data_IF_979431433376
#
_entry.id   IF_979431433376
#
_cell.length_a   1.000
_cell.length_b   1.000
_cell.length_c   1.000
_cell.angle_alpha   90.00
_cell.angle_beta   90.00
_cell.angle_gamma   90.00
#
_symmetry.space_group_name_H-M   'P 1'
#
loop_
_entity.id
_entity.type
_entity.pdbx_description
1 polymer ?
#
# COMPACT_ATOMS: atom_id res chain seq x y z
N UNK A 1 6.81 -2.96 -14.16
CA UNK A 1 6.08 -3.59 -12.95
C UNK A 1 5.60 -3.37 -11.97
N UNK A 2 6.14 -1.76 -11.05
CA UNK A 2 5.26 -1.65 -9.88
C UNK A 2 4.18 -1.14 -10.69
N UNK A 3 4.54 -0.16 -12.01
CA UNK A 3 2.97 0.50 -12.72
C UNK A 3 1.98 -0.30 -12.89
N UNK A 4 1.96 -1.19 -13.56
CA UNK A 4 1.42 -2.61 -13.53
C UNK A 4 0.47 -3.06 -12.01
N UNK A 5 1.21 -3.12 -11.26
CA UNK A 5 0.31 -2.90 -9.98
C UNK A 5 -0.53 -2.11 -9.31
N UNK A 6 -0.01 -0.89 -9.73
CA UNK A 6 -0.93 0.13 -9.31
C UNK A 6 -2.04 0.32 -9.81
N UNK A 7 -1.72 0.57 -11.21
CA UNK A 7 -3.06 0.31 -12.45
C UNK A 7 -4.04 -0.93 -12.07
N UNK A 8 -3.38 -2.10 -11.23
CA UNK A 8 -4.27 -3.05 -11.61
C UNK A 8 -5.10 -3.18 -10.16
N UNK A 9 -4.85 -1.90 -8.79
CA UNK A 9 -5.14 -1.65 -7.61
C UNK A 9 -6.28 -0.54 -8.35
N UNK A 10 -5.98 0.47 -8.77
CA UNK A 10 -7.11 1.50 -9.54
C UNK A 10 -7.84 0.61 -10.22
N UNK A 11 -7.79 -0.23 -11.31
CA UNK A 11 -8.77 -1.17 -11.78
C UNK A 11 -9.60 -2.02 -10.75
N UNK A 12 -9.27 -2.37 -9.59
CA UNK A 12 -9.91 -3.49 -9.02
C UNK A 12 -9.87 -3.03 -7.67
N UNK A 13 -10.55 -2.04 -7.06
CA UNK A 13 -10.12 -2.13 -5.60
C UNK A 13 -10.78 -2.59 -4.44
N UNK A 14 -11.05 -3.88 -4.74
CA UNK A 14 -11.39 -4.95 -4.17
C UNK A 14 -10.04 -5.76 -3.53
N UNK A 15 -9.33 -5.46 -4.53
CA UNK A 15 -8.02 -6.07 -4.49
C UNK A 15 -7.06 -5.35 -3.49
N UNK A 16 -6.52 -5.83 -2.38
CA UNK A 16 -5.01 -5.49 -1.79
C UNK A 16 -3.76 -6.19 -2.75
N UNK A 17 -2.43 -5.32 -2.08
CA UNK A 17 -1.11 -5.69 -2.78
C UNK A 17 -1.01 -5.34 -0.72
N UNK A 18 -0.20 -6.95 -0.56
CA UNK A 18 0.37 -7.54 0.64
C UNK A 18 1.74 -7.90 0.50
N UNK A 19 2.63 -7.64 1.06
CA UNK A 19 4.05 -7.41 1.19
C UNK A 19 4.42 -7.40 3.03
N UNK A 20 5.58 -8.08 3.27
CA UNK A 20 6.73 -8.25 4.09
C UNK A 20 7.55 -7.35 4.20
N UNK A 21 7.36 -6.25 5.20
CA UNK A 21 8.71 -5.45 5.35
C UNK A 21 9.23 -5.78 6.40
N UNK A 22 10.30 -5.81 7.03
CA UNK A 22 11.47 -5.51 8.26
C UNK A 22 12.34 -4.31 8.60
N UNK A 23 11.56 -3.72 9.38
CA UNK A 23 11.91 -2.45 9.93
C UNK A 23 12.28 -2.61 11.43
N UNK A 24 13.59 -1.79 11.69
CA UNK A 24 14.12 -1.39 13.01
C UNK A 24 13.94 -3.16 13.73
N UNK A 25 13.85 -4.06 13.23
CA UNK A 25 13.93 -5.55 13.93
C UNK A 25 12.34 -6.09 13.76
N UNK A 26 11.41 -5.25 13.95
CA UNK A 26 10.68 -5.59 13.51
C UNK A 26 9.60 -6.05 12.08
N UNK A 27 8.56 -6.85 12.11
CA UNK A 27 8.55 -7.43 10.41
C UNK A 27 6.74 -6.88 10.58
N UNK A 28 6.71 -6.36 9.34
CA UNK A 28 5.40 -5.74 9.35
C UNK A 28 5.08 -5.88 8.43
N UNK A 29 3.75 -6.60 8.30
CA UNK A 29 3.02 -6.85 7.29
C UNK A 29 2.36 -5.29 6.58
N UNK A 30 2.49 -5.30 5.27
CA UNK A 30 2.12 -3.72 4.57
C UNK A 30 0.72 -3.91 3.97
N UNK A 31 -0.41 -3.52 4.13
CA UNK A 31 -1.07 -3.70 3.06
C UNK A 31 -1.30 -2.77 2.33
N UNK A 32 -1.43 -2.57 1.07
CA UNK A 32 -2.06 -0.96 0.31
C UNK A 32 -3.13 -1.34 -0.90
N UNK A 33 -4.13 -0.99 -0.42
CA UNK A 33 -5.25 -0.89 -1.52
C UNK A 33 -5.64 0.41 -2.10
N UNK A 34 -6.41 0.64 -3.19
CA UNK A 34 -7.22 1.67 -3.90
C UNK A 34 -8.41 2.12 -3.10
N UNK A 35 -8.91 3.19 -2.89
CA UNK A 35 -10.13 3.68 -2.30
C UNK A 35 -10.92 4.68 -2.79
N UNK A 36 -11.94 4.30 -4.00
CA UNK A 36 -12.42 4.81 -5.26
C UNK A 36 -13.00 6.11 -4.54
N UNK A 37 -12.60 7.64 -3.70
CA UNK A 37 -13.50 8.27 -3.98
C UNK A 37 -12.96 9.76 -4.15
N UNK A 38 -14.30 10.14 -4.55
CA UNK A 38 -14.05 11.44 -5.29
C UNK A 38 -13.83 11.35 -6.73
N UNK A 39 -12.57 12.36 -7.59
CA UNK A 39 -12.88 12.16 -8.79
C UNK A 39 -11.36 11.70 -8.96
N UNK A 40 -10.52 11.50 -8.12
CA UNK A 40 -9.30 10.16 -8.17
C UNK A 40 -9.19 9.77 -7.64
N UNK A 41 -9.49 8.99 -6.22
CA UNK A 41 -9.36 8.45 -5.12
C UNK A 41 -7.69 8.14 -4.60
N UNK A 42 -7.83 7.52 -3.48
CA UNK A 42 -6.62 7.60 -2.96
C UNK A 42 -6.23 6.46 -2.43
N UNK A 43 -4.42 5.88 -2.24
CA UNK A 43 -4.34 4.62 -1.78
C UNK A 43 -4.20 4.45 -0.28
N UNK A 44 -4.86 3.93 0.30
CA UNK A 44 -4.63 3.72 2.14
C UNK A 44 -3.52 2.30 1.84
N UNK A 45 -2.52 2.42 2.61
CA UNK A 45 -1.89 1.91 3.57
C UNK A 45 -2.02 1.35 5.20
N UNK A 46 -1.61 0.19 5.08
CA UNK A 46 -1.92 0.06 6.26
C UNK A 46 -0.43 -1.19 7.05
N UNK A 47 -0.27 -0.54 8.08
CA UNK A 47 0.89 -1.33 8.47
C UNK A 47 0.06 -2.41 9.92
N UNK A 48 0.61 -3.80 9.74
CA UNK A 48 0.01 -4.30 10.53
C UNK A 48 1.17 -5.55 11.28
N UNK A 49 1.23 -5.66 12.31
CA UNK A 49 2.58 -6.37 13.01
C UNK A 49 2.07 -8.15 12.62
N UNK A 50 2.56 -8.97 13.61
CA UNK A 50 2.38 -10.35 13.50
C UNK A 50 1.27 -10.65 13.74
N UNK A 51 0.58 -10.03 14.62
CA UNK A 51 -0.82 -10.78 14.86
C UNK A 51 -1.76 -9.79 14.63
N UNK A 52 -1.45 -9.92 12.92
CA UNK A 52 -2.60 -8.43 12.36
C UNK A 52 -3.24 -7.50 12.50
N UNK A 53 -2.47 -7.31 14.15
CA UNK A 53 -2.77 -5.71 14.54
C UNK A 53 -2.28 -4.57 14.02
N UNK A 54 -3.37 -3.57 13.83
CA UNK A 54 -3.00 -2.33 13.08
C UNK A 54 -2.10 -1.46 13.69
N UNK A 55 -0.54 -1.20 13.55
CA UNK A 55 0.30 -0.67 13.91
C UNK A 55 0.25 0.92 13.25
N UNK A 56 0.01 1.13 12.39
CA UNK A 56 -0.26 2.68 11.72
C UNK A 56 -1.09 2.08 10.29
N UNK A 57 -1.30 3.37 9.64
CA UNK A 57 -2.01 3.56 8.68
C UNK A 57 -1.59 5.16 7.67
N UNK A 58 -1.59 5.23 6.80
CA UNK A 58 -0.46 6.33 5.43
C UNK A 58 -1.50 6.20 4.67
N UNK A 59 -2.20 7.39 3.62
CA UNK A 59 -3.06 8.01 3.07
C UNK A 59 -1.57 8.56 1.91
N UNK A 60 -2.21 7.87 1.01
CA UNK A 60 -1.21 8.60 -0.75
C UNK A 60 -2.16 9.11 -1.69
N UNK A 61 -2.43 10.74 -1.66
CA UNK A 61 -3.52 10.95 -2.33
C UNK A 61 -2.89 11.15 -4.11
N UNK A 62 -1.82 11.07 -4.37
CA UNK A 62 -1.48 11.01 -5.37
C UNK A 62 -0.47 9.51 -6.78
N UNK A 63 -1.11 9.06 -7.13
CA UNK A 63 -0.59 7.83 -7.74
C UNK A 63 0.91 7.99 -8.21
N UNK A 64 1.59 9.17 -8.00
CA UNK A 64 3.20 8.84 -7.54
C UNK A 64 3.84 8.64 -6.63
N UNK A 65 3.35 9.24 -5.55
CA UNK A 65 3.46 8.73 -4.37
C UNK A 65 3.31 6.99 -3.62
N UNK A 66 2.21 6.80 -4.46
CA UNK A 66 1.84 5.25 -4.02
C UNK A 66 2.79 4.45 -5.32
N UNK A 67 3.55 5.01 -6.64
CA UNK A 67 4.41 4.44 -6.97
C UNK A 67 5.73 4.23 -6.33
N UNK A 68 6.74 5.55 -5.79
CA UNK A 68 7.31 5.60 -5.11
C UNK A 68 7.45 5.04 -3.71
N UNK A 69 6.46 4.72 -2.91
CA UNK A 69 6.38 3.95 -2.09
C UNK A 69 6.50 2.43 -2.40
N UNK A 70 5.77 2.00 -3.37
CA UNK A 70 6.15 0.62 -3.88
C UNK A 70 7.56 0.51 -4.16
N UNK A 71 8.16 1.67 -4.63
CA UNK A 71 9.93 1.70 -5.13
C UNK A 71 10.68 1.18 -3.86
N UNK A 72 10.43 2.38 -3.06
CA UNK A 72 11.16 2.21 -1.80
C UNK A 72 11.28 0.48 -1.18
N UNK A 73 10.07 -0.33 -1.39
CA UNK A 73 9.54 -1.17 -0.19
C UNK A 73 10.53 -2.82 -1.44
N UNK A 74 10.36 -2.32 -2.44
CA UNK A 74 10.94 -3.38 -3.38
C UNK A 74 12.30 -3.34 -3.58
N UNK A 75 12.94 -2.51 -2.76
CA UNK A 75 14.27 -2.32 -2.04
C UNK A 75 15.05 -2.67 -1.35
#
# INVERSE_FOLDING_TARGET
MNNDQIEKLMNNPEQELEFWREEDQQRELVRMRYVPQGESGYFQVTYLDEEEGIVGSQVLDEVEDALRFLEKINR
#
